data_IF_441305892473
#
_entry.id   IF_441305892473
#
_cell.length_a   1.000
_cell.length_b   1.000
_cell.length_c   1.000
_cell.angle_alpha   90.00
_cell.angle_beta   90.00
_cell.angle_gamma   90.00
#
_symmetry.space_group_name_H-M   'P 1'
#
loop_
_entity.id
_entity.type
_entity.pdbx_description
1 polymer ?
#
# COMPACT_ATOMS: atom_id res chain seq x y z
N UNK A 1 9.93 20.60 -0.26
CA UNK A 1 8.63 19.73 -0.11
C UNK A 1 8.89 19.25 1.24
N UNK A 2 7.75 18.71 1.99
CA UNK A 2 7.62 18.42 3.07
C UNK A 2 7.14 16.75 3.02
N UNK A 3 7.83 15.99 2.26
CA UNK A 3 7.08 14.59 2.57
C UNK A 3 6.10 13.98 4.03
N UNK A 4 5.04 14.66 4.04
CA UNK A 4 4.21 14.82 5.10
C UNK A 4 4.90 13.13 5.99
N UNK A 5 4.89 13.03 7.59
CA UNK A 5 5.45 11.83 8.18
C UNK A 5 4.63 10.69 8.11
N UNK A 6 3.09 10.95 7.57
CA UNK A 6 2.12 9.63 7.47
C UNK A 6 2.21 8.82 5.96
N UNK A 7 3.10 9.59 5.30
CA UNK A 7 3.94 8.33 4.17
C UNK A 7 4.68 7.48 3.94
N UNK A 8 5.57 8.31 4.58
CA UNK A 8 7.01 7.82 5.29
C UNK A 8 7.09 6.70 6.24
N UNK A 9 5.67 6.81 7.30
CA UNK A 9 5.48 5.52 8.42
C UNK A 9 4.96 4.09 7.66
N UNK A 10 4.79 4.40 6.37
CA UNK A 10 3.85 2.76 6.10
C UNK A 10 4.78 2.44 4.59
N UNK A 11 6.02 3.21 4.20
CA UNK A 11 6.21 3.05 2.92
C UNK A 11 7.98 1.88 3.48
N UNK A 12 8.51 2.33 4.72
CA UNK A 12 9.31 1.81 5.00
C UNK A 12 9.45 1.37 6.61
N UNK A 13 8.32 0.00 6.62
CA UNK A 13 8.04 -0.80 7.56
C UNK A 13 8.18 -1.73 7.49
N UNK A 14 9.70 -2.39 8.20
CA UNK A 14 9.67 -4.31 8.34
C UNK A 14 8.81 -4.06 9.53
N UNK A 15 7.59 -4.88 9.24
CA UNK A 15 6.72 -5.49 10.50
C UNK A 15 7.92 -6.65 11.15
N UNK A 16 8.88 -6.59 11.61
CA UNK A 16 9.73 -7.40 12.15
C UNK A 16 10.04 -7.23 13.48
N UNK A 17 9.40 -7.84 14.43
CA UNK A 17 8.32 -7.20 15.89
C UNK A 17 9.83 -7.13 17.08
N UNK A 18 9.75 -6.03 17.86
CA UNK A 18 10.35 -5.91 19.21
C UNK A 18 9.93 -7.30 20.05
N UNK A 19 10.73 -8.29 19.77
CA UNK A 19 10.99 -9.20 20.72
C UNK A 19 12.20 -9.89 20.82
N UNK A 20 12.97 -9.89 21.53
CA UNK A 20 14.79 -11.14 21.11
C UNK A 20 13.98 -12.40 21.89
N UNK A 21 14.20 -13.03 20.64
CA UNK A 21 14.05 -14.49 21.17
C UNK A 21 15.05 -15.30 20.41
N UNK A 22 15.91 -15.83 20.49
CA UNK A 22 16.86 -16.92 19.61
C UNK A 22 16.17 -18.14 19.22
N UNK A 23 14.97 -18.02 18.17
CA UNK A 23 14.68 -18.97 17.56
C UNK A 23 14.37 -18.53 16.32
N UNK A 24 15.07 -19.08 15.18
CA UNK A 24 15.61 -19.13 14.10
C UNK A 24 14.27 -17.95 13.31
N UNK A 25 14.20 -16.94 12.85
CA UNK A 25 13.31 -15.73 12.53
C UNK A 25 12.05 -16.76 11.38
N UNK A 26 10.83 -16.86 11.46
CA UNK A 26 10.34 -17.39 10.60
C UNK A 26 10.11 -16.43 9.10
N UNK A 27 11.00 -16.61 8.17
CA UNK A 27 11.15 -16.26 6.76
C UNK A 27 10.17 -14.71 6.95
N UNK A 28 10.56 -13.50 7.18
CA UNK A 28 9.25 -13.07 7.15
C UNK A 28 8.82 -12.38 5.95
N UNK A 29 7.21 -13.06 5.75
CA UNK A 29 6.37 -13.34 4.34
C UNK A 29 6.72 -11.63 3.90
N UNK A 30 7.55 -11.13 3.30
CA UNK A 30 7.20 -9.65 2.67
C UNK A 30 6.03 -9.28 2.19
N UNK A 31 4.69 -8.59 2.38
CA UNK A 31 4.09 -8.41 1.33
C UNK A 31 4.29 -7.16 0.64
N UNK A 32 3.89 -7.68 -0.39
CA UNK A 32 4.32 -6.31 -1.39
C UNK A 32 3.11 -5.42 -2.03
N UNK A 33 3.25 -4.85 -1.71
CA UNK A 33 1.79 -3.36 -2.13
C UNK A 33 2.24 -2.71 -3.61
N UNK A 34 1.72 -2.87 -4.69
CA UNK A 34 1.50 -1.97 -6.13
C UNK A 34 1.03 -1.20 -6.40
N UNK A 35 1.06 -0.12 -7.28
CA UNK A 35 0.49 0.45 -8.04
C UNK A 35 0.23 0.18 -9.09
N UNK A 36 -1.05 -0.19 -9.75
CA UNK A 36 -1.85 -0.05 -11.19
C UNK A 36 -1.80 1.02 -11.88
N UNK A 37 -0.56 1.16 -12.73
CA UNK A 37 -0.87 2.55 -13.43
C UNK A 37 -1.61 1.38 -15.17
N UNK A 38 -2.58 2.50 -15.29
CA UNK A 38 -2.52 2.39 -16.89
C UNK A 38 -1.87 3.28 -17.86
N UNK A 39 -0.95 2.65 -18.80
CA UNK A 39 -0.32 3.43 -19.42
C UNK A 39 -0.65 4.54 -20.61
N UNK A 40 -2.06 4.64 -20.82
CA UNK A 40 -2.16 5.21 -21.95
C UNK A 40 -2.81 6.48 -21.44
N UNK A 41 -3.80 6.55 -19.77
CA UNK A 41 -4.10 7.78 -19.07
C UNK A 41 -3.19 8.21 -18.03
N UNK A 42 -2.21 7.45 -18.06
CA UNK A 42 -1.34 7.71 -16.56
C UNK A 42 -1.81 7.77 -15.22
N UNK A 43 -3.27 7.33 -15.41
CA UNK A 43 -4.10 7.48 -13.85
C UNK A 43 -3.95 6.05 -13.08
N UNK A 44 -4.14 5.90 -11.70
CA UNK A 44 -3.72 4.30 -11.24
C UNK A 44 -5.18 4.01 -11.01
N UNK A 45 -5.71 2.73 -10.63
CA UNK A 45 -6.20 1.91 -10.04
C UNK A 45 -6.53 2.19 -8.23
N UNK A 46 -8.41 3.06 -8.12
CA UNK A 46 -8.40 3.35 -6.71
C UNK A 46 -9.48 3.01 -6.60
N UNK A 47 -9.66 2.82 -5.02
CA UNK A 47 -10.80 3.30 -4.67
C UNK A 47 -11.83 4.30 -4.53
N UNK A 48 -12.96 4.13 -4.95
CA UNK A 48 -13.80 5.62 -5.00
C UNK A 48 -14.19 6.05 -3.77
N UNK A 49 -13.81 7.39 -3.23
CA UNK A 49 -13.75 7.94 -2.20
C UNK A 49 -13.07 6.83 -0.67
N UNK A 50 -12.15 6.78 -1.11
CA UNK A 50 -11.16 5.78 0.09
C UNK A 50 -12.31 4.55 0.63
N UNK A 51 -13.75 4.37 -0.15
CA UNK A 51 -14.67 3.74 0.70
C UNK A 51 -13.70 2.29 1.40
N UNK A 52 -14.33 1.76 2.54
CA UNK A 52 -14.01 0.78 3.46
C UNK A 52 -15.45 -0.63 3.12
N UNK A 53 -16.11 0.09 2.68
CA UNK A 53 -17.30 -1.37 2.60
C UNK A 53 -16.95 -1.83 1.38
N UNK A 54 -17.59 -3.17 1.45
CA UNK A 54 -17.52 -4.45 0.22
C UNK A 54 -18.24 -3.84 -0.76
N UNK A 55 -17.94 -4.52 -2.05
CA UNK A 55 -18.09 -4.14 -3.09
C UNK A 55 -17.72 -2.13 -3.61
N UNK A 56 -17.00 -1.82 -3.03
CA UNK A 56 -17.00 -0.66 -3.30
C UNK A 56 -16.24 -0.27 -4.74
N UNK A 57 -16.43 0.67 -5.27
CA UNK A 57 -16.51 0.91 -6.79
C UNK A 57 -15.06 1.19 -6.83
N UNK A 58 -14.21 0.54 -8.20
CA UNK A 58 -13.18 1.21 -8.26
C UNK A 58 -13.05 1.96 -9.97
N UNK A 59 -12.46 2.89 -9.54
CA UNK A 59 -11.58 3.41 -10.65
C UNK A 59 -10.71 3.88 -11.16
N UNK A 60 -10.03 5.03 -12.43
CA UNK A 60 -9.07 5.39 -12.45
C UNK A 60 -9.08 7.14 -12.48
N UNK A 61 -7.80 7.36 -11.28
CA UNK A 61 -7.50 8.30 -10.62
C UNK A 61 -6.33 8.71 -10.73
N UNK A 62 -6.17 10.14 -10.71
CA UNK A 62 -4.91 10.93 -10.70
C UNK A 62 -4.18 9.98 -9.11
N UNK A 63 -2.99 9.84 -9.43
CA UNK A 63 -2.49 9.37 -8.27
C UNK A 63 -1.51 10.91 -7.17
N UNK A 64 -2.20 10.81 -6.12
CA UNK A 64 -2.38 11.50 -4.97
C UNK A 64 -1.64 10.64 -3.99
N UNK A 65 -0.97 9.65 -3.88
CA UNK A 65 0.05 9.05 -2.90
C UNK A 65 -1.03 8.31 -1.84
N UNK A 66 -2.25 7.67 -1.67
CA UNK A 66 -3.13 7.88 -0.73
C UNK A 66 -3.07 6.38 -0.62
N UNK A 67 -3.75 5.42 0.24
CA UNK A 67 -3.47 4.11 0.92
C UNK A 67 -4.74 3.06 -0.65
N UNK A 68 -5.72 4.20 -0.97
CA UNK A 68 -6.41 3.52 -1.78
C UNK A 68 -6.42 3.31 -3.67
N UNK A 69 -4.83 3.53 -3.49
CA UNK A 69 -4.18 3.30 -4.76
C UNK A 69 -3.30 1.97 -4.78
N UNK A 70 -3.34 1.45 -3.63
CA UNK A 70 -2.34 0.10 -3.12
C UNK A 70 -3.29 -1.19 -3.26
N UNK A 71 -2.56 -1.78 -4.16
CA UNK A 71 -3.11 -3.35 -4.32
C UNK A 71 -2.02 -4.54 -4.01
N UNK A 72 -2.52 -5.87 -3.32
CA UNK A 72 -1.74 -7.03 -3.15
C UNK A 72 -2.61 -7.98 -4.03
N UNK A 73 -1.56 -8.57 -4.88
CA UNK A 73 -1.39 -9.68 -5.56
C UNK A 73 -1.77 -11.30 -4.60
N UNK A 74 -2.61 -11.94 -4.81
CA UNK A 74 -2.43 -13.51 -4.29
C UNK A 74 -2.53 -14.32 -4.99
#
# INVERSE_FOLDING_TARGET
MVASAAQRGFQDRPVVGGMFAPLLPPAGSTVHWFRIQNRNSGKVLAVSGMSQADAAQVTQWSDNGTADHLWRFI
#
